data_IF_952162921100
#
_entry.id   IF_952162921100
#
_cell.length_a   1.000
_cell.length_b   1.000
_cell.length_c   1.000
_cell.angle_alpha   90.00
_cell.angle_beta   90.00
_cell.angle_gamma   90.00
#
_symmetry.space_group_name_H-M   'P 1'
#
loop_
_entity.id
_entity.type
_entity.pdbx_description
1 polymer ?
#
# COMPACT_ATOMS: atom_id res chain seq x y z
N UNK A 1 -7.33 -1.14 -22.65
CA UNK A 1 -8.56 -0.99 -23.58
C UNK A 1 -7.98 0.18 -23.84
N UNK A 2 -8.35 0.15 -25.54
CA UNK A 2 -7.86 1.79 -26.21
C UNK A 2 -8.68 2.12 -27.06
N UNK A 3 -10.00 3.01 -27.17
CA UNK A 3 -10.78 3.90 -27.95
C UNK A 3 -9.66 5.04 -28.60
N UNK A 4 -10.33 5.13 -29.85
CA UNK A 4 -9.88 6.45 -30.70
C UNK A 4 -11.16 6.39 -31.76
N UNK A 5 -11.60 7.33 -31.74
CA UNK A 5 -12.89 7.95 -32.67
C UNK A 5 -12.65 9.34 -33.61
N UNK A 6 -12.91 9.30 -34.58
CA UNK A 6 -13.00 10.53 -35.29
C UNK A 6 -13.75 11.00 -36.35
N UNK A 7 -15.23 10.23 -35.59
CA UNK A 7 -16.09 10.50 -36.81
C UNK A 7 -17.21 11.47 -36.85
N UNK A 8 -16.84 12.76 -35.97
CA UNK A 8 -16.98 14.11 -36.20
C UNK A 8 -16.25 14.92 -36.91
N UNK A 9 -16.54 15.31 -38.24
CA UNK A 9 -15.43 16.83 -38.30
C UNK A 9 -15.04 17.81 -37.50
N UNK A 10 -14.12 17.82 -36.99
CA UNK A 10 -13.12 18.81 -36.16
C UNK A 10 -12.92 18.38 -34.60
N UNK A 11 -13.36 16.90 -34.38
CA UNK A 11 -13.34 16.02 -33.21
C UNK A 11 -12.24 15.11 -33.36
N UNK A 12 -11.32 15.26 -32.57
CA UNK A 12 -10.98 13.74 -32.35
C UNK A 12 -10.28 13.26 -30.21
N UNK A 13 -11.32 12.01 -30.65
CA UNK A 13 -11.28 11.49 -28.79
C UNK A 13 -10.91 10.44 -28.81
N UNK A 14 -9.81 10.38 -27.67
CA UNK A 14 -9.46 9.20 -27.95
C UNK A 14 -9.21 8.63 -25.79
N UNK A 15 -9.42 7.33 -25.66
CA UNK A 15 -9.42 6.94 -24.28
C UNK A 15 -8.51 5.48 -23.87
N UNK A 16 -7.97 5.54 -22.84
CA UNK A 16 -7.18 4.60 -22.72
C UNK A 16 -7.79 4.24 -21.12
N UNK A 17 -7.91 2.64 -21.02
CA UNK A 17 -8.44 2.22 -19.68
C UNK A 17 -7.61 0.98 -19.50
N UNK A 18 -7.05 1.10 -17.80
CA UNK A 18 -6.19 -0.34 -17.76
C UNK A 18 -6.57 -0.60 -16.13
N UNK A 19 -6.76 -1.96 -15.99
CA UNK A 19 -7.32 -2.07 -14.65
C UNK A 19 -5.97 -3.36 -14.37
N UNK A 20 -5.52 -3.67 -13.38
CA UNK A 20 -4.40 -4.48 -12.95
C UNK A 20 -4.26 -4.92 -11.05
N UNK A 21 -4.40 -6.50 -10.94
CA UNK A 21 -4.33 -6.63 -9.85
C UNK A 21 -3.24 -7.45 -9.26
N UNK A 22 -2.81 -7.73 -8.70
CA UNK A 22 -1.54 -8.46 -8.35
C UNK A 22 -1.76 -9.15 -6.69
N UNK A 23 -1.63 -10.27 -6.14
CA UNK A 23 -2.06 -11.08 -4.68
C UNK A 23 -0.61 -11.24 -4.68
N UNK A 24 -0.29 -11.04 -3.20
CA UNK A 24 0.96 -11.44 -2.78
C UNK A 24 0.98 -12.41 -1.21
N UNK A 25 1.25 -13.39 -1.01
CA UNK A 25 1.35 -13.94 0.09
C UNK A 25 3.21 -14.51 0.33
N UNK A 26 3.33 -14.16 1.55
CA UNK A 26 4.37 -15.17 2.38
C UNK A 26 4.37 -15.58 3.75
N UNK A 27 4.84 -17.05 4.05
CA UNK A 27 4.55 -17.44 4.50
C UNK A 27 5.96 -16.93 5.89
N UNK A 28 5.72 -16.39 7.46
CA UNK A 28 6.65 -16.32 7.78
C UNK A 28 7.15 -17.48 8.82
N UNK A 29 8.28 -18.26 8.76
CA UNK A 29 8.53 -19.14 9.24
C UNK A 29 9.49 -18.98 10.08
N UNK A 30 10.05 -18.41 11.54
CA UNK A 30 11.58 -17.77 11.59
C UNK A 30 11.32 -19.08 13.22
N UNK A 31 12.71 -19.44 12.96
CA UNK A 31 12.87 -20.06 14.67
C UNK A 31 14.40 -19.69 14.89
N UNK A 32 14.74 -18.95 15.94
CA UNK A 32 14.92 -18.33 16.97
C UNK A 32 15.56 -19.39 17.95
N UNK A 33 17.09 -19.80 18.26
CA UNK A 33 17.28 -21.04 19.30
C UNK A 33 18.39 -20.05 19.91
N UNK A 34 18.63 -19.03 20.85
CA UNK A 34 19.67 -18.35 22.05
C UNK A 34 19.04 -17.54 23.00
N UNK A 35 19.90 -17.15 23.79
CA UNK A 35 19.30 -16.51 25.32
C UNK A 35 19.50 -15.11 24.65
N UNK A 36 18.17 -14.74 25.14
CA UNK A 36 17.77 -13.04 25.05
C UNK A 36 18.04 -12.72 26.34
N UNK A 37 18.98 -12.07 26.97
CA UNK A 37 19.34 -11.51 27.90
C UNK A 37 18.27 -10.42 29.01
N UNK A 38 17.54 -10.03 28.13
CA UNK A 38 16.62 -8.66 28.79
C UNK A 38 15.26 -9.46 28.76
N UNK A 39 14.61 -9.98 27.90
CA UNK A 39 13.79 -11.14 28.23
C UNK A 39 13.60 -12.34 28.79
N UNK A 40 14.99 -13.25 29.05
CA UNK A 40 15.32 -14.15 29.32
C UNK A 40 14.31 -15.27 28.57
N UNK A 41 14.11 -15.02 27.34
CA UNK A 41 13.82 -16.58 26.46
C UNK A 41 14.82 -16.77 25.75
N UNK A 42 14.77 -17.91 25.23
CA UNK A 42 15.83 -18.92 25.19
C UNK A 42 15.26 -19.42 23.97
N UNK A 43 13.95 -19.56 23.60
CA UNK A 43 13.97 -20.00 21.83
C UNK A 43 12.42 -19.25 21.75
N UNK A 44 12.25 -18.97 20.62
CA UNK A 44 11.60 -17.73 20.31
C UNK A 44 10.88 -18.93 18.42
N UNK A 45 9.60 -18.84 18.16
CA UNK A 45 9.32 -19.57 16.86
C UNK A 45 7.86 -18.66 16.97
N UNK A 46 7.90 -18.30 15.33
CA UNK A 46 7.46 -17.74 14.40
C UNK A 46 6.08 -18.76 13.63
N UNK A 47 6.50 -20.03 13.87
CA UNK A 47 5.60 -20.77 12.70
C UNK A 47 4.18 -20.08 12.35
N UNK A 48 3.80 -20.63 11.48
CA UNK A 48 2.98 -20.52 11.40
C UNK A 48 2.76 -18.73 11.17
N UNK A 49 2.67 -17.64 11.42
CA UNK A 49 3.05 -16.61 11.05
C UNK A 49 2.65 -16.13 8.70
N UNK A 50 1.73 -15.69 8.47
CA UNK A 50 1.42 -15.18 7.26
C UNK A 50 1.02 -13.86 7.06
N UNK A 51 1.78 -13.38 6.12
CA UNK A 51 1.71 -12.14 5.29
C UNK A 51 0.94 -12.49 4.04
N UNK A 52 -0.24 -11.20 3.55
CA UNK A 52 -0.64 -11.29 2.45
C UNK A 52 -1.04 -9.79 2.36
N UNK A 53 -0.87 -9.65 0.53
CA UNK A 53 -1.35 -8.34 0.57
C UNK A 53 -1.82 -8.14 -1.33
N UNK A 54 -2.50 -7.40 -1.36
CA UNK A 54 -3.28 -7.41 -2.91
C UNK A 54 -2.91 -6.09 -3.71
N UNK A 55 -2.42 -5.84 -4.66
CA UNK A 55 -1.99 -4.70 -5.43
C UNK A 55 -3.22 -4.71 -6.29
N UNK A 56 -3.60 -3.24 -6.46
CA UNK A 56 -5.20 -2.84 -6.80
C UNK A 56 -4.96 -1.95 -8.08
N UNK A 57 -4.89 -1.51 -9.11
CA UNK A 57 -4.43 -0.20 -9.77
C UNK A 57 -5.51 -0.20 -10.87
N UNK A 58 -6.02 0.96 -10.85
CA UNK A 58 -6.78 1.68 -12.13
C UNK A 58 -6.13 2.88 -12.61
N UNK A 59 -6.40 2.95 -13.82
CA UNK A 59 -5.82 3.74 -14.65
C UNK A 59 -6.45 4.05 -15.70
N UNK A 60 -6.52 5.48 -15.97
CA UNK A 60 -7.77 5.91 -16.80
C UNK A 60 -7.37 7.36 -17.43
N UNK A 61 -6.92 7.15 -18.76
CA UNK A 61 -6.67 8.46 -19.73
C UNK A 61 -8.06 8.88 -20.72
N UNK A 62 -8.16 9.66 -20.77
CA UNK A 62 -9.31 10.56 -21.91
C UNK A 62 -8.88 11.83 -22.54
N UNK A 63 -8.70 11.85 -23.51
CA UNK A 63 -8.21 13.30 -24.33
C UNK A 63 -9.51 13.27 -25.42
N UNK A 64 -9.61 14.62 -25.30
CA UNK A 64 -10.76 15.43 -26.53
C UNK A 64 -10.03 16.38 -27.57
N UNK A 65 -9.65 16.84 -28.59
CA UNK A 65 -9.06 17.35 -29.57
C UNK A 65 -9.89 18.24 -30.39
N UNK A 66 -10.42 19.51 -30.35
CA UNK A 66 -11.27 20.17 -30.59
C UNK A 66 -10.51 21.36 -31.91
N UNK A 67 -10.71 21.25 -33.42
CA UNK A 67 -10.16 21.74 -34.10
C UNK A 67 -10.83 22.95 -34.33
N UNK A 68 -10.79 23.83 -33.79
CA UNK A 68 -11.41 25.24 -34.41
C UNK A 68 -11.28 25.53 -36.10
N UNK A 69 -9.97 25.65 -36.28
CA UNK A 69 -9.73 26.33 -37.28
C UNK A 69 -8.15 25.50 -37.67
N UNK A 70 -7.63 25.05 -39.09
CA UNK A 70 -6.58 24.61 -39.64
C UNK A 70 -5.74 25.27 -38.73
N UNK A 71 -5.36 26.10 -38.15
CA UNK A 71 -4.29 26.27 -37.13
C UNK A 71 -4.27 26.41 -35.80
N UNK A 72 -6.07 26.57 -35.50
CA UNK A 72 -6.06 26.89 -33.81
C UNK A 72 -6.95 25.47 -33.40
N UNK A 73 -5.84 24.48 -32.47
CA UNK A 73 -6.55 23.96 -31.51
C UNK A 73 -6.54 23.77 -30.17
N UNK A 74 -7.79 23.02 -29.59
CA UNK A 74 -8.56 23.14 -27.82
C UNK A 74 -8.12 21.64 -27.69
N UNK A 75 -7.36 21.39 -26.80
CA UNK A 75 -6.77 20.03 -26.68
C UNK A 75 -7.06 19.80 -24.94
N UNK A 76 -8.06 19.13 -24.69
CA UNK A 76 -8.69 18.56 -22.99
C UNK A 76 -8.03 17.04 -22.79
N UNK A 77 -7.32 17.47 -21.75
CA UNK A 77 -6.59 15.30 -21.05
C UNK A 77 -7.08 15.60 -19.78
N UNK A 78 -7.75 14.73 -19.53
CA UNK A 78 -8.21 14.29 -18.39
C UNK A 78 -7.21 12.85 -18.18
N UNK A 79 -6.46 12.68 -16.66
CA UNK A 79 -5.79 11.95 -16.28
C UNK A 79 -6.59 11.01 -14.68
N UNK A 80 -6.79 9.83 -14.98
CA UNK A 80 -7.09 9.30 -13.54
C UNK A 80 -6.51 8.17 -13.17
N UNK A 81 -5.86 8.02 -11.83
CA UNK A 81 -4.85 7.10 -11.50
C UNK A 81 -5.57 6.66 -10.04
N UNK A 82 -6.12 4.97 -10.13
CA UNK A 82 -6.15 4.88 -8.20
C UNK A 82 -5.67 3.95 -7.95
N UNK A 83 -4.43 3.47 -7.41
CA UNK A 83 -3.97 2.33 -6.75
C UNK A 83 -4.71 1.96 -5.22
N UNK A 84 -4.49 0.92 -4.64
CA UNK A 84 -4.55 0.68 -3.41
C UNK A 84 -3.79 -0.77 -2.90
N UNK A 85 -3.32 -1.10 -2.06
CA UNK A 85 -2.08 -2.63 -1.54
C UNK A 85 -2.79 -2.00 0.16
N UNK A 86 -3.93 -3.13 0.60
CA UNK A 86 -4.20 -3.62 0.74
C UNK A 86 -3.08 -5.13 1.67
N UNK A 87 -2.67 -4.49 2.74
CA UNK A 87 -1.86 -5.54 3.66
C UNK A 87 -2.78 -6.24 5.16
N UNK A 88 -2.34 -7.49 4.80
CA UNK A 88 -2.61 -7.80 6.67
C UNK A 88 -0.79 -8.99 6.58
N UNK A 89 -0.50 -9.03 7.95
CA UNK A 89 0.10 -9.65 8.67
C UNK A 89 -0.53 -10.34 9.80
N UNK A 90 -0.38 -11.79 9.54
CA UNK A 90 -1.03 -12.37 11.30
C UNK A 90 0.07 -12.75 11.89
N UNK A 91 0.58 -12.42 12.75
CA UNK A 91 1.68 -13.12 13.69
C UNK A 91 0.68 -13.57 14.29
N UNK A 92 1.52 -15.31 14.78
CA UNK A 92 1.87 -16.00 15.35
C UNK A 92 2.97 -16.55 16.35
N UNK A 93 3.50 -16.17 17.37
CA UNK A 93 4.51 -16.30 18.04
C UNK A 93 4.47 -17.08 19.19
N UNK A 94 5.49 -17.83 19.54
CA UNK A 94 5.80 -18.57 20.63
C UNK A 94 7.09 -18.21 21.22
N UNK A 95 6.94 -17.68 22.28
CA UNK A 95 8.00 -17.53 23.48
C UNK A 95 8.36 -18.44 24.52
N UNK A 96 9.79 -19.29 24.37
CA UNK A 96 9.63 -20.33 25.21
C UNK A 96 11.03 -19.98 26.30
N UNK A 97 10.73 -19.80 27.57
CA UNK A 97 12.08 -19.51 28.27
C UNK A 97 12.81 -20.67 29.16
N UNK A 98 14.06 -20.23 29.74
CA UNK A 98 14.79 -20.80 30.27
C UNK A 98 14.51 -20.97 32.07
N UNK A 99 14.34 -21.84 32.42
CA UNK A 99 13.83 -21.98 33.69
C UNK A 99 14.72 -21.94 35.05
N UNK A 100 16.20 -22.01 34.53
CA UNK A 100 17.40 -22.10 35.22
C UNK A 100 18.12 -21.09 35.44
N UNK A 101 17.62 -19.75 35.50
CA UNK A 101 18.28 -18.40 35.81
C UNK A 101 18.25 -17.82 37.13
N UNK A 102 19.03 -16.90 37.21
CA UNK A 102 19.13 -16.75 39.23
C UNK A 102 18.11 -15.60 39.09
N UNK A 103 17.69 -14.98 38.17
CA UNK A 103 16.06 -14.54 38.13
C UNK A 103 15.05 -14.90 37.14
N UNK A 104 13.92 -15.26 37.36
CA UNK A 104 12.90 -16.00 36.61
C UNK A 104 12.59 -14.85 35.53
N UNK A 105 12.74 -15.25 34.07
CA UNK A 105 12.49 -14.62 32.79
C UNK A 105 11.07 -14.38 33.56
N UNK A 106 10.39 -13.01 33.45
CA UNK A 106 9.20 -12.64 33.33
C UNK A 106 8.48 -12.13 32.07
N UNK A 107 7.38 -12.62 31.74
CA UNK A 107 6.21 -12.32 30.86
C UNK A 107 6.92 -11.50 30.31
N UNK A 108 6.33 -11.32 28.29
CA UNK A 108 6.36 -9.93 28.13
C UNK A 108 4.23 -9.84 28.19
N UNK A 109 3.79 -10.64 28.69
CA UNK A 109 2.24 -10.04 28.62
C UNK A 109 2.29 -9.62 30.46
N UNK A 110 2.43 -8.27 30.17
CA UNK A 110 1.51 -7.57 32.02
C UNK A 110 0.28 -7.97 32.03
N UNK A 111 -0.07 -8.39 32.96
CA UNK A 111 -1.27 -8.33 33.37
C UNK A 111 -1.72 -6.90 33.56
N UNK A 112 -2.69 -6.12 32.71
CA UNK A 112 -2.21 -4.65 32.63
C UNK A 112 -2.83 -3.51 34.15
N UNK A 113 -3.02 -4.71 35.40
CA UNK A 113 -3.36 -3.96 37.01
C UNK A 113 -3.78 -5.19 38.04
N UNK A 114 -2.10 -5.55 38.41
CA UNK A 114 -2.48 -5.89 39.51
C UNK A 114 -0.84 -5.52 40.30
N UNK A 115 -1.46 -5.29 41.20
CA UNK A 115 -0.69 -4.57 43.12
C UNK A 115 -1.08 -5.58 43.82
N UNK A 116 0.26 -6.01 44.46
CA UNK A 116 1.96 -5.33 44.32
C UNK A 116 1.82 -5.97 42.28
N UNK A 117 2.82 -5.39 41.69
CA UNK A 117 3.40 -5.58 40.22
C UNK A 117 3.90 -6.87 40.42
N UNK A 118 3.53 -7.90 40.89
CA UNK A 118 4.25 -9.39 40.54
C UNK A 118 3.95 -9.53 39.05
N UNK A 119 5.20 -9.19 38.07
CA UNK A 119 5.37 -10.30 36.59
C UNK A 119 5.31 -11.57 37.00
N UNK A 120 4.29 -11.92 36.07
CA UNK A 120 4.15 -13.40 35.67
C UNK A 120 5.97 -13.87 35.61
N UNK A 121 6.27 -14.88 36.17
CA UNK A 121 7.37 -15.39 36.08
C UNK A 121 7.13 -16.53 36.11
N UNK A 122 8.20 -17.29 34.97
CA UNK A 122 8.61 -19.10 34.72
C UNK A 122 9.06 -19.49 34.86
N UNK A 123 8.67 -20.40 35.14
CA UNK A 123 9.11 -21.97 36.15
C UNK A 123 9.81 -22.69 35.09
N UNK A 124 10.33 -24.00 35.75
CA UNK A 124 10.74 -25.04 34.19
C UNK A 124 9.35 -26.01 33.91
N UNK A 125 8.42 -25.43 34.63
CA UNK A 125 7.16 -26.17 34.16
C UNK A 125 6.33 -25.21 33.73
N UNK A 126 6.55 -23.66 33.55
CA UNK A 126 6.17 -22.56 32.37
C UNK A 126 5.62 -23.13 30.86
N UNK A 127 4.60 -23.06 30.62
CA UNK A 127 4.19 -23.07 29.26
C UNK A 127 4.97 -21.97 28.71
N UNK A 128 4.62 -22.06 26.99
CA UNK A 128 5.49 -20.81 26.33
C UNK A 128 4.08 -19.79 26.41
N UNK A 129 4.80 -18.76 26.19
CA UNK A 129 3.92 -17.02 26.06
C UNK A 129 3.47 -17.95 24.64
N UNK A 130 2.12 -17.32 24.03
CA UNK A 130 1.84 -17.32 23.11
C UNK A 130 1.05 -15.69 22.40
N UNK A 131 1.41 -14.92 21.10
CA UNK A 131 1.44 -14.15 20.74
C UNK A 131 0.65 -14.16 19.38
N UNK A 132 -0.90 -13.68 19.21
CA UNK A 132 -1.39 -13.74 18.12
C UNK A 132 -2.60 -12.68 17.55
N UNK A 133 -1.16 -12.21 17.11
CA UNK A 133 -1.57 -10.43 16.35
C UNK A 133 -2.34 -10.21 15.10
N UNK A 134 -3.16 -9.78 14.70
CA UNK A 134 -3.04 -9.39 13.15
C UNK A 134 -2.56 -7.96 13.00
N UNK A 135 -2.25 -7.72 12.04
CA UNK A 135 -1.64 -6.28 11.61
C UNK A 135 -2.35 -5.89 10.43
N UNK A 136 -3.12 -4.86 10.20
CA UNK A 136 -3.79 -4.72 8.85
C UNK A 136 -2.88 -3.10 8.69
N UNK A 137 -2.41 -3.18 7.39
CA UNK A 137 -2.01 -1.75 6.69
C UNK A 137 -2.17 -1.62 4.96
N UNK A 138 -2.92 -0.55 5.37
CA UNK A 138 -3.83 0.39 4.66
C UNK A 138 -2.64 1.11 3.34
N UNK A 139 -2.42 1.00 2.20
CA UNK A 139 -1.56 2.23 1.37
C UNK A 139 -2.25 2.48 -0.13
N UNK A 140 -2.68 3.77 -0.57
CA UNK A 140 -3.81 4.25 -1.37
C UNK A 140 -3.19 5.36 -1.73
N UNK A 141 -3.87 5.58 -3.23
CA UNK A 141 -3.92 7.07 -3.48
C UNK A 141 -4.66 6.98 -4.68
N UNK A 142 -5.70 8.02 -4.95
CA UNK A 142 -6.31 8.91 -5.79
C UNK A 142 -6.42 10.30 -6.54
N UNK A 143 -5.72 10.06 -7.54
CA UNK A 143 -5.26 11.23 -8.62
C UNK A 143 -6.38 11.19 -9.50
N UNK A 144 -6.44 12.82 -9.63
CA UNK A 144 -7.50 13.13 -10.88
C UNK A 144 -6.46 14.80 -11.37
N UNK A 145 -6.17 14.35 -12.67
CA UNK A 145 -5.28 15.73 -13.29
C UNK A 145 -6.78 15.84 -14.57
N UNK A 146 -6.85 17.34 -14.54
CA UNK A 146 -7.00 17.61 -15.73
C UNK A 146 -6.38 19.03 -16.71
N UNK A 147 -6.12 18.99 -17.94
CA UNK A 147 -5.52 19.64 -18.19
C UNK A 147 -6.05 20.07 -19.51
N UNK A 148 -6.46 21.28 -19.83
CA UNK A 148 -6.61 22.28 -20.73
C UNK A 148 -5.16 23.05 -21.59
N UNK A 149 -5.58 23.09 -23.06
CA UNK A 149 -4.33 23.49 -23.18
C UNK A 149 -4.90 24.02 -24.90
N UNK A 150 -4.41 25.47 -25.30
CA UNK A 150 -5.02 26.41 -26.66
C UNK A 150 -3.53 25.76 -27.36
N UNK A 151 -3.67 25.69 -28.39
CA UNK A 151 -2.85 25.63 -29.73
C UNK A 151 -2.72 25.85 -31.10
N UNK A 152 -1.78 27.19 -31.06
CA UNK A 152 -1.73 27.87 -32.41
C UNK A 152 -0.73 27.31 -32.85
N UNK A 153 -0.87 26.74 -34.29
CA UNK A 153 0.28 26.72 -35.68
C UNK A 153 0.64 27.74 -36.39
N UNK A 154 1.11 28.84 -36.62
CA UNK A 154 1.64 30.02 -37.42
C UNK A 154 1.75 29.73 -38.24
N UNK A 155 2.98 28.54 -38.93
CA UNK A 155 2.73 27.63 -39.69
C UNK A 155 3.14 26.33 -39.43
N UNK A 156 3.78 25.66 -40.69
CA UNK A 156 3.76 24.06 -40.36
C UNK A 156 5.66 24.16 -39.55
N UNK A 157 6.17 25.48 -39.43
CA UNK A 157 7.96 25.50 -38.75
C UNK A 157 7.21 25.91 -37.39
N UNK A 158 6.57 26.83 -36.71
CA UNK A 158 6.41 27.61 -35.86
C UNK A 158 4.49 27.21 -35.19
N UNK A 159 4.67 27.70 -33.63
CA UNK A 159 3.38 27.25 -33.35
C UNK A 159 4.01 28.06 -31.73
N UNK A 160 2.54 28.52 -30.62
CA UNK A 160 2.49 28.26 -29.67
C UNK A 160 1.68 27.53 -28.98
N UNK A 161 1.71 27.32 -27.61
CA UNK A 161 0.51 26.60 -26.60
C UNK A 161 0.18 27.13 -25.15
N UNK A 162 -0.79 27.61 -24.70
CA UNK A 162 -1.06 27.81 -23.48
C UNK A 162 -1.93 26.91 -23.11
N UNK A 163 -1.41 26.59 -21.19
CA UNK A 163 -2.32 25.49 -21.06
C UNK A 163 -2.33 26.19 -19.56
N UNK A 164 -3.58 25.31 -18.90
CA UNK A 164 -3.80 25.43 -17.86
C UNK A 164 -3.38 24.07 -16.50
N UNK A 165 -3.43 23.59 -15.98
CA UNK A 165 -3.41 21.97 -15.63
C UNK A 165 -4.07 22.07 -13.78
N UNK A 166 -4.84 21.51 -13.78
CA UNK A 166 -5.17 21.19 -12.48
C UNK A 166 -5.11 19.57 -12.15
N UNK A 167 -4.93 19.74 -10.70
CA UNK A 167 -3.82 18.84 -10.18
C UNK A 167 -4.75 18.31 -8.45
N UNK A 168 -5.37 16.58 -8.19
CA UNK A 168 -5.72 16.94 -7.11
C UNK A 168 -5.20 15.27 -7.14
N UNK A 169 -4.77 15.06 -5.31
CA UNK A 169 -4.01 14.20 -5.04
C UNK A 169 -5.02 13.95 -3.69
N UNK A 170 -4.84 12.70 -3.10
CA UNK A 170 -5.73 12.49 -2.07
C UNK A 170 -4.96 10.93 -1.78
N UNK A 171 -3.89 11.09 -0.51
CA UNK A 171 -3.44 9.63 -0.05
C UNK A 171 -4.87 9.08 0.58
N UNK A 172 -4.55 7.94 0.66
CA UNK A 172 -5.17 7.11 2.16
C UNK A 172 -3.78 6.27 2.87
N UNK A 173 -4.03 6.52 4.14
CA UNK A 173 -2.69 5.40 4.94
C UNK A 173 -3.25 5.31 6.06
N UNK A 174 -3.49 4.10 6.76
CA UNK A 174 -4.42 3.63 8.04
C UNK A 174 -4.49 2.02 8.05
#
# INVERSE_FOLDING_TARGET
>A
MNFQSTSIKKLDLTGTFSYSNADMSSPLNEFFNGFITRTGERQISTAGSHASASWISVVADFGATIHLNDHLRLVDTFRFRNYRVPGRFDLMQMSQFNASTVRPPGSLLLPPVTFPATLPFHSTSSPADAVNETFSRWLGQDTKRNQIELQYDINKYAGFNIGYRYDRIRDHNF
#
